data_IF_990697001948
#
_entry.id   IF_990697001948
#
_cell.length_a   1.000
_cell.length_b   1.000
_cell.length_c   1.000
_cell.angle_alpha   90.00
_cell.angle_beta   90.00
_cell.angle_gamma   90.00
#
_symmetry.space_group_name_H-M   'P 1'
#
loop_
_entity.id
_entity.type
_entity.pdbx_description
1 polymer ?
#
# COMPACT_ATOMS: atom_id res chain seq x y z
N UNK A 1 12.44 -9.50 -0.21
CA UNK A 1 11.84 -8.61 -0.67
C UNK A 1 12.76 -7.60 -1.26
N UNK A 2 12.15 -6.98 -2.91
CA UNK A 2 13.78 -6.62 -3.20
C UNK A 2 13.81 -5.13 -2.47
N UNK A 3 14.97 -4.24 -2.73
CA UNK A 3 15.09 -3.55 -1.59
C UNK A 3 15.25 -2.49 -3.08
N UNK A 4 14.30 -1.16 -3.12
CA UNK A 4 14.25 -0.30 -3.87
C UNK A 4 14.97 0.76 -4.49
N UNK A 5 15.36 1.86 -4.99
CA UNK A 5 15.56 2.95 -4.95
C UNK A 5 14.17 3.64 -5.10
N UNK A 6 14.01 5.15 -4.35
CA UNK A 6 12.68 5.75 -4.71
C UNK A 6 12.16 5.71 -6.18
N UNK A 7 12.86 5.90 -7.35
CA UNK A 7 12.49 6.22 -8.36
C UNK A 7 11.67 5.19 -9.14
N UNK A 8 12.29 3.61 -8.35
CA UNK A 8 11.29 2.48 -8.97
C UNK A 8 10.59 2.22 -8.27
N UNK A 9 9.84 2.79 -6.79
CA UNK A 9 8.80 2.18 -6.21
C UNK A 9 7.51 2.09 -7.08
N UNK A 10 7.30 3.25 -7.59
CA UNK A 10 6.02 3.34 -8.44
C UNK A 10 5.78 1.89 -9.32
N UNK A 11 6.77 1.93 -10.08
CA UNK A 11 6.96 0.64 -10.75
C UNK A 11 6.31 -0.58 -9.89
N UNK A 12 7.08 -0.75 -9.17
CA UNK A 12 7.07 -1.97 -8.04
C UNK A 12 5.35 -2.31 -7.20
N UNK A 13 4.68 -1.22 -6.99
CA UNK A 13 3.40 -0.97 -6.99
C UNK A 13 2.99 -1.05 -7.96
N UNK A 14 3.13 -0.83 -9.25
CA UNK A 14 2.04 -1.16 -10.20
C UNK A 14 1.60 -2.15 -11.14
N UNK A 15 2.90 -3.07 -10.37
CA UNK A 15 3.06 -4.42 -10.56
C UNK A 15 2.89 -5.48 -9.50
N UNK A 16 2.50 -5.01 -8.20
CA UNK A 16 2.10 -5.50 -7.10
C UNK A 16 3.38 -6.17 -6.64
N UNK A 17 4.47 -5.88 -6.77
CA UNK A 17 5.87 -6.55 -6.28
C UNK A 17 6.08 -6.22 -5.16
N UNK A 18 6.65 -7.57 -4.05
CA UNK A 18 6.76 -6.89 -3.05
C UNK A 18 8.13 -6.18 -2.42
N UNK A 19 8.48 -4.99 -1.83
CA UNK A 19 9.77 -4.34 -1.71
C UNK A 19 9.66 -3.76 -0.37
N UNK A 20 10.87 -2.75 -0.61
CA UNK A 20 11.12 -2.08 0.40
C UNK A 20 12.14 -1.08 -0.12
N UNK A 21 12.13 0.42 0.36
CA UNK A 21 12.83 1.70 0.19
C UNK A 21 14.36 1.13 0.78
N UNK A 22 15.30 1.86 0.46
CA UNK A 22 16.66 2.17 1.00
C UNK A 22 16.39 2.33 2.53
N UNK A 23 15.75 2.85 2.83
CA UNK A 23 15.72 3.29 4.58
C UNK A 23 14.79 2.40 5.12
N UNK A 24 13.79 1.31 4.33
CA UNK A 24 13.08 0.25 5.07
C UNK A 24 11.86 1.67 5.38
N UNK A 25 11.31 2.75 5.12
CA UNK A 25 10.26 3.48 5.64
C UNK A 25 9.35 3.74 5.07
N UNK A 26 9.52 2.91 3.85
CA UNK A 26 8.26 2.61 2.74
C UNK A 26 8.76 1.12 1.88
N UNK A 27 7.14 0.42 1.89
CA UNK A 27 7.36 -1.08 2.40
C UNK A 27 5.77 -1.36 1.04
N UNK A 28 6.10 -2.69 1.01
CA UNK A 28 4.48 -3.02 0.03
C UNK A 28 5.05 -4.48 0.15
N UNK A 29 3.68 -5.27 0.66
CA UNK A 29 3.71 -6.93 0.85
C UNK A 29 2.29 -7.13 0.56
N UNK A 30 2.16 -8.26 0.16
CA UNK A 30 0.86 -9.11 0.06
C UNK A 30 0.79 -9.56 1.37
N UNK A 31 -0.35 -9.24 2.01
CA UNK A 31 -0.95 -9.58 3.50
C UNK A 31 -1.77 -11.25 3.27
N UNK A 32 -2.54 -11.09 2.03
CA UNK A 32 -3.13 -12.17 1.82
C UNK A 32 -2.67 -12.54 0.24
N UNK A 33 -3.35 -14.09 -0.47
CA UNK A 33 -2.87 -13.87 -1.62
C UNK A 33 -4.01 -13.29 -2.91
N UNK A 34 -4.46 -12.37 -1.89
CA UNK A 34 -5.54 -11.15 -3.37
C UNK A 34 -5.30 -10.24 -2.41
N UNK A 35 -4.83 -9.36 -1.51
CA UNK A 35 -4.16 -8.17 -0.91
C UNK A 35 -3.27 -7.79 -0.88
N UNK A 36 -2.56 -6.59 -1.06
CA UNK A 36 -0.91 -6.02 -1.60
C UNK A 36 -1.50 -4.90 -0.77
N UNK A 37 -0.60 -4.15 0.50
CA UNK A 37 -0.55 -2.93 1.26
C UNK A 37 0.66 -2.89 0.89
N UNK A 38 0.63 -1.50 0.32
CA UNK A 38 1.74 -0.66 0.55
C UNK A 38 1.81 0.35 1.71
N UNK A 39 2.99 0.67 2.70
CA UNK A 39 2.79 0.99 4.46
C UNK A 39 4.01 2.23 4.26
N UNK A 40 3.53 3.08 5.08
CA UNK A 40 4.97 4.02 4.91
C UNK A 40 5.15 4.20 6.85
N UNK A 41 6.49 4.00 7.14
CA UNK A 41 6.48 3.97 8.11
C UNK A 41 6.18 2.94 9.24
N UNK A 42 5.84 1.73 8.60
CA UNK A 42 4.87 0.46 9.30
C UNK A 42 3.74 0.08 9.12
N UNK A 43 3.52 -1.15 9.91
CA UNK A 43 2.09 -1.70 9.54
C UNK A 43 0.86 -0.73 10.14
N UNK A 44 1.31 0.21 10.89
CA UNK A 44 0.39 0.89 11.43
C UNK A 44 -0.33 1.85 10.39
N UNK A 45 0.56 2.32 9.50
CA UNK A 45 -0.25 3.33 8.17
C UNK A 45 -0.12 2.75 6.70
N UNK A 46 -0.90 2.09 6.33
CA UNK A 46 -1.39 1.64 5.32
C UNK A 46 -2.02 2.57 4.25
N UNK A 47 -1.21 3.07 2.96
CA UNK A 47 -1.17 4.07 2.36
C UNK A 47 -2.02 4.04 0.91
N UNK A 48 -1.40 2.56 0.88
CA UNK A 48 -2.46 2.37 -0.46
C UNK A 48 -2.64 0.94 -0.19
N UNK A 49 -3.70 0.13 -0.79
CA UNK A 49 -3.99 -1.10 -0.86
C UNK A 49 -4.93 -1.79 -2.18
N UNK A 50 -4.21 -2.89 -2.68
CA UNK A 50 -4.94 -3.60 -3.40
C UNK A 50 -5.59 -4.96 -3.59
N UNK A 51 -6.65 -4.43 -3.74
CA UNK A 51 -8.17 -5.70 -3.29
C UNK A 51 -7.83 -6.62 -4.80
N UNK A 52 -7.15 -7.62 -4.64
CA UNK A 52 -7.34 -8.51 -6.32
C UNK A 52 -8.35 -9.52 -6.29
N UNK A 53 -9.39 -9.71 -4.99
CA UNK A 53 -10.23 -10.52 -5.29
C UNK A 53 -11.08 -10.32 -6.94
N UNK A 54 -11.47 -11.78 -6.92
CA UNK A 54 -12.34 -11.53 -8.46
C UNK A 54 -13.84 -10.85 -8.25
N UNK A 55 -14.21 -9.72 -9.22
CA UNK A 55 -15.34 -8.95 -8.63
C UNK A 55 -15.18 -7.58 -7.89
N UNK A 56 -14.20 -7.75 -7.20
CA UNK A 56 -14.00 -6.21 -6.04
C UNK A 56 -12.76 -6.05 -6.60
N UNK A 57 -11.96 -6.10 -7.55
CA UNK A 57 -10.74 -5.76 -8.17
C UNK A 57 -10.43 -4.09 -7.89
N UNK A 58 -9.63 -3.60 -7.08
CA UNK A 58 -9.18 -1.97 -7.23
C UNK A 58 -8.42 -1.74 -6.01
N UNK A 59 -7.95 -0.46 -6.18
CA UNK A 59 -6.62 0.08 -5.46
C UNK A 59 -7.87 1.02 -4.30
N UNK A 60 -6.82 1.40 -3.33
CA UNK A 60 -7.66 2.24 -2.09
C UNK A 60 -6.80 3.25 -1.41
N UNK A 61 -6.80 4.37 -1.54
CA UNK A 61 -5.79 5.14 -0.91
C UNK A 61 -6.15 5.96 0.59
N UNK A 62 -5.07 5.71 1.20
CA UNK A 62 -5.72 6.51 2.48
C UNK A 62 -5.31 8.08 2.04
N UNK A 63 -6.54 8.63 2.59
CA UNK A 63 -7.20 9.81 2.97
C UNK A 63 -6.30 10.74 4.19
N UNK A 64 -6.21 10.09 5.13
CA UNK A 64 -5.37 10.67 6.08
C UNK A 64 -4.20 10.90 6.29
N UNK A 65 -3.91 12.47 6.73
CA UNK A 65 -2.36 13.08 6.29
C UNK A 65 -2.07 13.17 7.42
N UNK A 66 -0.60 12.55 7.31
CA UNK A 66 0.74 11.94 8.42
C UNK A 66 1.68 13.16 8.53
N UNK A 67 2.46 13.12 7.74
CA UNK A 67 3.71 13.88 7.47
C UNK A 67 4.41 14.36 6.39
N UNK A 68 5.09 15.19 6.40
CA UNK A 68 5.58 15.36 4.94
C UNK A 68 6.46 14.98 4.07
N UNK A 69 6.92 14.01 4.97
CA UNK A 69 7.66 12.57 4.38
C UNK A 69 6.49 11.54 3.38
N UNK A 70 5.15 11.30 4.78
CA UNK A 70 4.04 10.56 3.80
C UNK A 70 3.63 11.12 2.62
N UNK A 71 3.65 12.47 2.67
CA UNK A 71 3.07 12.75 1.31
C UNK A 71 4.17 12.93 0.10
N UNK A 72 5.48 12.54 0.23
CA UNK A 72 6.56 12.12 -0.57
C UNK A 72 6.20 10.60 -0.90
N UNK A 73 6.21 9.57 0.20
CA UNK A 73 5.56 8.49 0.05
C UNK A 73 4.67 8.47 -1.40
N UNK A 74 3.35 8.94 -0.89
CA UNK A 74 1.98 9.22 -1.57
C UNK A 74 2.64 9.13 -2.94
N UNK A 75 3.13 10.15 -3.55
CA UNK A 75 3.75 10.88 -4.54
C UNK A 75 4.16 9.44 -5.49
N UNK A 76 5.72 8.63 -4.70
CA UNK A 76 6.64 8.11 -4.93
C UNK A 76 6.04 6.69 -5.22
N UNK A 77 5.35 6.05 -4.18
CA UNK A 77 3.84 4.98 -4.59
C UNK A 77 2.69 5.09 -5.32
N UNK A 78 2.44 6.08 -5.69
CA UNK A 78 1.14 5.76 -6.15
C UNK A 78 0.59 5.14 -7.43
N UNK A 79 -0.09 4.07 -7.92
CA UNK A 79 0.21 3.54 -8.39
C UNK A 79 -0.41 4.00 -10.07
N UNK A 80 -0.64 5.57 -10.09
CA UNK A 80 -1.17 6.38 -10.90
C UNK A 80 -2.53 5.72 -12.31
N UNK A 81 -3.49 5.10 -11.11
CA UNK A 81 -4.59 4.53 -11.60
C UNK A 81 -5.84 5.27 -10.91
N UNK A 82 -7.35 4.98 -11.16
CA UNK A 82 -8.36 5.15 -10.40
C UNK A 82 -8.21 4.49 -8.69
N UNK A 83 -8.09 5.36 -8.16
CA UNK A 83 -8.02 5.11 -5.88
C UNK A 83 -9.62 5.39 -5.47
N UNK A 84 -10.05 4.54 -4.68
CA UNK A 84 -11.22 5.14 -3.48
C UNK A 84 -10.36 5.51 -2.38
N UNK A 85 -10.71 6.33 -1.57
CA UNK A 85 -10.22 7.13 -0.32
C UNK A 85 -10.76 6.20 0.70
N UNK A 86 -9.94 6.03 1.82
CA UNK A 86 -10.46 5.47 2.96
C UNK A 86 -9.68 6.15 4.39
N UNK A 87 -10.31 6.16 5.04
CA UNK A 87 -9.32 6.79 6.67
C UNK A 87 -8.17 5.49 6.62
N UNK A 88 -7.16 5.44 7.92
CA UNK A 88 -6.15 4.59 8.17
C UNK A 88 -7.21 3.68 9.02
N UNK A 89 -7.94 3.67 9.88
CA UNK A 89 -8.62 3.02 10.75
C UNK A 89 -9.69 1.35 9.72
N UNK A 90 -10.41 2.34 8.84
CA UNK A 90 -11.01 1.93 8.05
C UNK A 90 -9.88 0.68 7.09
N UNK A 91 -9.08 1.34 6.62
CA UNK A 91 -8.15 0.42 6.14
C UNK A 91 -7.38 -1.12 6.71
N UNK A 92 -6.98 -0.44 8.22
CA UNK A 92 -6.97 -1.53 9.05
C UNK A 92 -7.62 -2.73 9.05
N UNK A 93 -8.91 -1.92 9.78
CA UNK A 93 -10.05 -3.36 9.59
C UNK A 93 -10.30 -4.10 8.46
N UNK A 94 -10.01 -3.56 7.63
CA UNK A 94 -10.34 -4.46 6.25
C UNK A 94 -8.97 -5.35 5.81
N UNK A 95 -7.72 -4.96 6.42
CA UNK A 95 -6.65 -5.93 6.50
C UNK A 95 -6.79 -6.79 7.51
N UNK A 96 -7.07 -6.35 8.53
CA UNK A 96 -7.10 -7.70 9.85
C UNK A 96 -8.42 -8.65 9.44
N UNK A 97 -9.49 -7.86 9.15
CA UNK A 97 -10.88 -9.14 8.41
C UNK A 97 -10.30 -9.98 7.19
N UNK A 98 -9.68 -9.37 6.43
CA UNK A 98 -9.20 -10.25 5.34
C UNK A 98 -8.00 -11.46 5.13
N UNK A 99 -7.12 -10.94 6.59
CA UNK A 99 -6.27 -11.98 7.16
C UNK A 99 -7.14 -13.23 7.88
N UNK A 100 -7.56 -13.07 8.60
CA UNK A 100 -8.82 -13.47 9.26
C UNK A 100 -9.84 -14.45 8.22
N UNK A 101 -10.02 -14.53 7.14
CA UNK A 101 -10.86 -14.92 6.40
C UNK A 101 -9.75 -16.32 5.30
N UNK A 102 -8.51 -15.98 5.55
CA UNK A 102 -7.84 -16.82 4.82
C UNK A 102 -6.76 -17.91 5.44
#
# INVERSE_FOLDING_TARGET
MLKLRNSDVRRAVQERVEFKNNNGTLFGKWVTPFLYVVYSYGEHFPMFLYDGTPGRQGWAINTDKYSVTTSRHFSQAHPQCETVGSDTATLRKYILTAGREV
#
